data_IF_943358480520
#
_entry.id   IF_943358480520
#
_cell.length_a   1.000
_cell.length_b   1.000
_cell.length_c   1.000
_cell.angle_alpha   90.00
_cell.angle_beta   90.00
_cell.angle_gamma   90.00
#
_symmetry.space_group_name_H-M   'P 1'
#
loop_
_entity.id
_entity.type
_entity.pdbx_description
1 polymer ?
#
# COMPACT_ATOMS: atom_id res chain seq x y z
N UNK A 1 -55.72 28.65 -19.65
CA UNK A 1 -55.93 27.47 -20.22
C UNK A 1 -55.11 26.58 -19.85
N UNK A 2 -55.07 25.52 -19.18
CA UNK A 2 -53.89 24.58 -18.46
C UNK A 2 -54.34 24.10 -17.14
N UNK A 3 -55.11 23.23 -16.86
CA UNK A 3 -55.54 22.40 -16.26
C UNK A 3 -54.46 21.93 -15.14
N UNK A 4 -54.41 22.03 -14.03
CA UNK A 4 -55.52 21.27 -13.14
C UNK A 4 -54.99 19.54 -11.86
N UNK A 5 -54.23 19.53 -10.88
CA UNK A 5 -55.20 18.42 -10.01
C UNK A 5 -53.87 17.64 -10.14
N UNK A 6 -53.04 17.71 -9.11
CA UNK A 6 -52.49 16.57 -8.24
C UNK A 6 -53.49 15.47 -8.01
N UNK A 7 -53.19 14.26 -8.06
CA UNK A 7 -53.07 12.94 -6.32
C UNK A 7 -52.23 12.04 -6.46
N UNK A 8 -51.33 11.57 -5.66
CA UNK A 8 -51.63 10.24 -4.89
C UNK A 8 -52.08 9.05 -5.25
N UNK A 9 -50.99 8.04 -5.56
CA UNK A 9 -51.35 6.84 -4.49
C UNK A 9 -49.78 5.75 -5.15
N UNK A 10 -49.20 5.57 -4.14
CA UNK A 10 -48.09 4.60 -4.48
C UNK A 10 -48.63 3.30 -3.41
N UNK A 11 -49.43 1.91 -3.63
CA UNK A 11 -49.82 1.28 -2.92
C UNK A 11 -49.04 0.16 -3.48
N UNK A 12 -48.17 -0.19 -2.46
CA UNK A 12 -47.43 -1.46 -2.37
C UNK A 12 -48.23 -2.95 -2.56
N UNK A 13 -47.90 -3.75 -4.23
CA UNK A 13 -48.52 -4.73 -4.61
C UNK A 13 -47.68 -5.73 -4.45
N UNK A 14 -47.04 -7.05 -3.55
CA UNK A 14 -46.13 -8.03 -3.53
C UNK A 14 -46.98 -9.16 -3.94
N UNK A 15 -46.94 -9.69 -5.14
CA UNK A 15 -47.28 -10.78 -5.32
C UNK A 15 -46.85 -12.09 -5.51
N UNK A 16 -46.67 -13.09 -4.68
CA UNK A 16 -45.97 -14.25 -4.36
C UNK A 16 -46.31 -15.25 -5.24
N UNK A 17 -45.39 -15.77 -5.94
CA UNK A 17 -45.24 -16.93 -6.84
C UNK A 17 -45.11 -18.19 -6.50
N UNK A 18 -46.02 -19.37 -6.49
CA UNK A 18 -46.04 -20.48 -5.80
C UNK A 18 -44.88 -21.54 -6.46
N UNK A 19 -44.10 -22.12 -6.15
CA UNK A 19 -43.27 -22.88 -6.86
C UNK A 19 -43.32 -24.51 -6.80
N UNK A 20 -44.33 -24.88 -7.64
CA UNK A 20 -44.26 -26.24 -7.94
C UNK A 20 -44.94 -26.67 -9.77
N UNK A 21 -43.58 -27.47 -9.73
CA UNK A 21 -43.42 -28.46 -10.69
C UNK A 21 -43.48 -28.25 -12.08
N UNK A 22 -42.18 -27.96 -12.84
CA UNK A 22 -41.42 -28.96 -14.28
C UNK A 22 -40.50 -29.74 -13.80
N UNK A 23 -40.53 -30.67 -13.88
CA UNK A 23 -39.79 -31.83 -13.54
C UNK A 23 -39.23 -31.89 -15.45
N UNK A 24 -37.98 -31.70 -15.42
CA UNK A 24 -37.23 -31.00 -16.64
C UNK A 24 -36.84 -33.10 -16.48
N UNK A 25 -37.31 -33.64 -17.47
CA UNK A 25 -36.58 -35.20 -17.81
C UNK A 25 -35.45 -34.76 -18.83
N UNK A 26 -34.49 -34.68 -18.15
CA UNK A 26 -33.20 -34.74 -19.05
C UNK A 26 -33.01 -36.28 -19.34
N UNK A 27 -33.05 -36.67 -21.13
CA UNK A 27 -32.90 -37.61 -21.94
C UNK A 27 -31.62 -37.92 -21.29
N UNK A 28 -30.95 -39.00 -21.38
CA UNK A 28 -29.49 -39.77 -20.80
C UNK A 28 -29.10 -39.50 -22.37
N UNK A 29 -28.53 -38.32 -23.07
CA UNK A 29 -27.47 -38.48 -24.04
C UNK A 29 -26.10 -38.98 -23.13
N UNK A 30 -25.33 -40.43 -24.35
CA UNK A 30 -24.43 -40.66 -23.95
C UNK A 30 -23.40 -40.07 -24.71
N UNK A 31 -22.82 -38.68 -23.58
CA UNK A 31 -21.75 -37.52 -23.80
C UNK A 31 -20.22 -38.91 -23.79
N UNK A 32 -19.93 -38.85 -24.78
CA UNK A 32 -18.35 -39.11 -25.14
C UNK A 32 -17.21 -38.60 -23.88
N UNK A 33 -17.06 -38.18 -23.00
CA UNK A 33 -15.92 -38.04 -22.22
C UNK A 33 -14.93 -37.53 -22.67
N UNK A 34 -14.39 -36.77 -23.45
CA UNK A 34 -13.43 -36.00 -24.07
C UNK A 34 -12.59 -35.52 -22.85
N UNK A 35 -11.66 -36.08 -22.54
CA UNK A 35 -10.37 -36.02 -21.03
C UNK A 35 -9.77 -34.22 -22.10
N UNK A 36 -10.48 -33.23 -21.66
CA UNK A 36 -9.64 -32.02 -21.66
C UNK A 36 -7.96 -32.49 -21.22
N UNK A 37 -6.62 -32.03 -22.36
CA UNK A 37 -5.55 -31.99 -22.18
C UNK A 37 -5.48 -30.14 -21.38
N UNK A 38 -5.11 -30.60 -19.40
CA UNK A 38 -4.46 -29.39 -18.88
C UNK A 38 -4.07 -28.53 -19.76
N UNK A 39 -3.52 -27.70 -20.10
CA UNK A 39 -2.36 -26.70 -20.55
C UNK A 39 -0.90 -26.71 -20.03
N UNK A 40 -0.17 -27.11 -20.50
CA UNK A 40 0.97 -27.04 -19.58
C UNK A 40 1.57 -25.59 -19.61
N UNK A 41 1.69 -25.85 -18.22
CA UNK A 41 2.07 -24.12 -17.79
C UNK A 41 3.94 -24.25 -18.35
N UNK A 42 3.98 -23.25 -19.24
CA UNK A 42 5.38 -22.94 -19.22
C UNK A 42 6.25 -22.71 -18.60
N UNK A 43 6.99 -23.15 -18.34
CA UNK A 43 8.07 -22.67 -16.99
C UNK A 43 8.79 -21.61 -17.68
N UNK A 44 8.45 -20.45 -16.76
CA UNK A 44 9.69 -19.18 -16.96
C UNK A 44 11.14 -19.82 -16.65
N UNK A 45 11.56 -18.75 -17.67
CA UNK A 45 13.21 -18.90 -17.75
C UNK A 45 13.33 -18.64 -16.35
N UNK A 46 14.93 -19.83 -16.06
CA UNK A 46 16.07 -19.23 -15.07
C UNK A 46 16.29 -17.48 -14.55
N UNK A 47 16.37 -16.73 -15.13
CA UNK A 47 16.44 -15.60 -14.78
C UNK A 47 15.74 -14.68 -14.47
N UNK A 48 14.61 -15.00 -14.60
CA UNK A 48 13.12 -14.43 -14.10
C UNK A 48 12.60 -14.92 -13.31
N UNK A 49 12.99 -16.12 -12.68
CA UNK A 49 13.10 -17.19 -11.78
C UNK A 49 14.37 -16.57 -10.23
N UNK A 50 15.62 -16.40 -10.92
CA UNK A 50 16.79 -15.66 -9.93
C UNK A 50 15.93 -14.11 -9.08
N UNK A 51 15.61 -13.60 -10.55
CA UNK A 51 15.24 -12.04 -10.26
C UNK A 51 13.74 -11.73 -9.51
N UNK A 52 12.71 -12.73 -9.34
CA UNK A 52 11.65 -13.23 -8.63
C UNK A 52 11.94 -13.66 -7.11
N UNK A 53 13.27 -14.21 -7.50
CA UNK A 53 13.78 -14.87 -5.75
C UNK A 53 14.10 -14.19 -5.12
N UNK A 54 15.02 -13.12 -6.02
CA UNK A 54 16.13 -11.81 -5.24
C UNK A 54 14.88 -10.90 -4.67
N UNK A 55 13.59 -10.44 -5.61
CA UNK A 55 12.88 -9.30 -5.16
C UNK A 55 11.18 -10.34 -3.77
N UNK A 56 11.84 -11.51 -3.62
CA UNK A 56 11.06 -12.28 -2.13
C UNK A 56 12.08 -12.09 -1.28
N UNK A 57 13.05 -12.23 -1.33
CA UNK A 57 13.83 -11.83 -0.71
C UNK A 57 13.70 -10.14 -0.02
N UNK A 58 13.26 -9.56 -0.73
CA UNK A 58 12.98 -7.89 -0.14
C UNK A 58 11.58 -7.46 0.24
N UNK A 59 10.60 -8.67 -0.09
CA UNK A 59 9.66 -8.75 0.35
C UNK A 59 9.17 -9.42 1.85
N UNK A 60 10.37 -10.08 1.93
CA UNK A 60 10.54 -10.85 3.20
C UNK A 60 11.11 -10.09 4.21
N UNK A 61 11.82 -9.72 4.01
CA UNK A 61 12.26 -8.40 4.67
C UNK A 61 11.72 -7.15 5.38
N UNK A 62 10.58 -7.00 4.57
CA UNK A 62 9.71 -5.83 4.55
C UNK A 62 8.42 -6.49 5.48
N UNK A 63 8.40 -7.70 5.30
CA UNK A 63 7.62 -8.44 6.32
C UNK A 63 7.65 -8.58 7.67
N UNK A 64 9.13 -8.83 7.30
CA UNK A 64 9.53 -8.91 8.85
C UNK A 64 10.02 -7.85 9.97
N UNK A 65 10.54 -6.20 8.96
CA UNK A 65 10.46 -5.12 9.41
C UNK A 65 8.87 -4.82 9.95
N UNK A 66 7.68 -5.00 9.24
CA UNK A 66 6.27 -4.57 9.50
C UNK A 66 5.85 -5.57 10.40
N UNK A 67 6.33 -7.04 10.91
CA UNK A 67 5.60 -7.48 12.11
C UNK A 67 6.56 -7.35 13.18
N UNK A 68 7.92 -6.93 13.70
CA UNK A 68 8.75 -5.84 14.36
C UNK A 68 7.84 -4.47 15.00
N UNK A 69 7.47 -3.80 13.73
CA UNK A 69 6.76 -2.50 14.00
C UNK A 69 5.13 -2.86 15.08
N UNK A 70 4.46 -3.70 14.20
CA UNK A 70 3.00 -4.07 14.72
C UNK A 70 2.92 -4.55 15.87
N UNK A 71 3.99 -5.92 15.95
CA UNK A 71 3.69 -6.51 16.83
C UNK A 71 4.51 -6.34 18.13
N UNK A 72 5.79 -5.70 18.04
CA UNK A 72 6.26 -5.66 18.87
C UNK A 72 6.62 -3.71 19.38
N UNK A 73 6.02 -3.37 18.59
CA UNK A 73 5.87 -1.58 19.37
C UNK A 73 7.27 -0.68 18.79
N UNK A 74 7.86 -1.22 17.88
CA UNK A 74 9.07 -1.01 17.65
C UNK A 74 9.00 0.43 16.42
N UNK A 75 10.08 1.84 16.56
CA UNK A 75 10.14 2.33 16.32
C UNK A 75 10.50 2.18 14.83
N UNK A 76 9.56 2.52 13.70
CA UNK A 76 10.33 2.09 12.28
C UNK A 76 11.68 2.22 12.00
N UNK A 77 12.74 3.71 12.34
CA UNK A 77 13.87 3.24 12.05
C UNK A 77 15.00 1.83 12.94
N UNK A 78 14.46 2.47 14.04
CA UNK A 78 14.95 0.94 14.57
C UNK A 78 14.53 -0.75 14.12
N UNK A 79 13.40 -0.41 13.72
CA UNK A 79 13.00 -1.89 12.93
C UNK A 79 13.87 -1.95 12.17
N UNK A 80 13.93 -1.29 11.05
CA UNK A 80 14.82 -0.84 9.76
C UNK A 80 16.37 -1.34 10.14
N UNK A 81 16.88 -1.20 11.21
CA UNK A 81 18.26 -1.01 11.53
C UNK A 81 18.37 -2.65 12.53
N UNK A 82 17.62 -2.95 13.01
CA UNK A 82 17.97 -4.18 13.81
C UNK A 82 17.64 -5.68 12.91
N UNK A 83 16.57 -5.28 11.93
CA UNK A 83 16.57 -6.64 10.96
C UNK A 83 17.61 -6.73 10.07
N UNK A 84 17.99 -8.12 10.86
CA UNK A 84 19.26 -8.70 9.78
C UNK A 84 19.13 -8.72 8.35
N UNK A 85 17.95 -9.17 7.89
CA UNK A 85 17.62 -8.99 6.61
C UNK A 85 17.11 -8.33 5.60
N UNK A 86 16.68 -7.04 6.02
CA UNK A 86 16.81 -5.92 5.92
C UNK A 86 18.44 -5.60 5.54
N UNK A 87 19.39 -5.60 6.30
CA UNK A 87 20.53 -5.28 6.27
C UNK A 87 21.65 -6.33 5.55
N UNK A 88 21.39 -7.41 5.30
CA UNK A 88 21.94 -8.14 3.84
C UNK A 88 21.25 -7.76 2.31
N UNK A 89 20.28 -6.97 2.41
CA UNK A 89 19.64 -6.53 1.04
C UNK A 89 20.83 -5.66 0.45
N UNK A 90 20.86 -5.92 -0.92
CA UNK A 90 21.60 -5.10 -1.97
C UNK A 90 20.92 -3.76 -1.87
N UNK A 91 21.15 -2.89 -2.22
CA UNK A 91 21.19 -1.59 -2.45
C UNK A 91 19.87 -1.45 -2.81
N UNK A 92 19.31 -1.68 -4.23
CA UNK A 92 18.21 -1.71 -4.80
C UNK A 92 16.87 -2.30 -4.47
N UNK A 93 17.07 -3.65 -3.77
CA UNK A 93 16.22 -4.43 -3.04
C UNK A 93 15.70 -3.58 -1.78
N UNK A 94 17.04 -3.05 -1.03
CA UNK A 94 17.01 -2.27 0.34
C UNK A 94 15.66 -1.01 -0.09
N UNK A 95 16.13 -0.59 -0.88
CA UNK A 95 15.41 0.54 -1.64
C UNK A 95 13.73 0.49 -1.76
N UNK A 96 13.68 -0.61 -2.27
CA UNK A 96 12.20 -0.78 -2.61
C UNK A 96 11.56 -1.86 -1.19
N UNK A 97 12.28 -2.85 -0.16
CA UNK A 97 12.02 -2.74 0.83
C UNK A 97 11.48 -1.59 1.71
N UNK A 98 12.26 -0.62 1.70
CA UNK A 98 12.01 0.46 2.36
C UNK A 98 10.75 1.06 1.71
N UNK A 99 10.55 1.45 0.72
CA UNK A 99 9.39 1.78 0.19
C UNK A 99 8.29 0.95 -0.04
N UNK A 100 7.97 -0.16 0.31
CA UNK A 100 7.20 -1.12 0.52
C UNK A 100 6.74 -1.09 1.67
N UNK A 101 7.60 -0.82 2.85
CA UNK A 101 7.08 -1.03 4.36
C UNK A 101 6.34 0.86 4.78
N UNK A 102 7.33 1.72 4.29
CA UNK A 102 6.79 3.04 4.51
C UNK A 102 5.11 3.26 3.87
N UNK A 103 5.14 2.88 2.46
CA UNK A 103 3.95 2.41 1.61
C UNK A 103 2.70 1.95 2.40
N UNK A 104 3.18 0.98 3.06
CA UNK A 104 2.28 0.01 4.15
C UNK A 104 2.02 0.53 5.17
N UNK A 105 2.87 1.39 6.05
CA UNK A 105 2.54 2.10 7.22
C UNK A 105 1.52 3.55 6.78
N UNK A 106 1.85 3.71 6.02
CA UNK A 106 1.16 5.47 5.67
C UNK A 106 -0.01 5.42 4.74
N UNK A 107 -0.46 3.94 4.44
CA UNK A 107 -1.82 3.88 3.95
C UNK A 107 -2.39 2.77 4.70
N UNK A 108 -2.00 2.51 5.68
CA UNK A 108 -2.30 1.12 6.77
C UNK A 108 -4.10 1.49 7.09
N UNK A 109 -4.29 2.54 7.74
CA UNK A 109 -6.04 2.26 7.66
C UNK A 109 -6.82 1.98 5.98
N UNK A 110 -6.85 2.92 5.23
CA UNK A 110 -7.21 2.53 3.94
C UNK A 110 -6.66 1.24 3.42
N UNK A 111 -5.79 0.26 3.55
CA UNK A 111 -5.53 -0.78 3.13
C UNK A 111 -6.46 -1.77 4.16
N UNK A 112 -6.24 -1.81 5.55
CA UNK A 112 -6.92 -2.20 6.63
C UNK A 112 -8.53 -2.55 6.08
N UNK A 113 -9.42 -1.24 5.86
CA UNK A 113 -10.43 -1.63 5.61
C UNK A 113 -10.90 -2.20 3.96
N UNK A 114 -9.48 -1.98 3.38
CA UNK A 114 -9.92 -2.82 1.92
C UNK A 114 -9.92 -4.18 2.22
N UNK A 115 -9.23 -4.65 3.38
CA UNK A 115 -9.04 -6.38 3.87
C UNK A 115 -10.39 -6.50 4.34
N UNK A 116 -10.80 -5.62 5.05
CA UNK A 116 -11.95 -6.02 6.14
C UNK A 116 -12.89 -5.94 4.99
N UNK A 117 -13.54 -5.30 3.87
CA UNK A 117 -14.26 -5.62 3.42
C UNK A 117 -14.50 -6.86 2.84
N UNK A 118 -13.09 -7.31 2.50
CA UNK A 118 -12.67 -8.53 0.85
C UNK A 118 -12.84 -9.70 1.93
N UNK A 119 -12.73 -9.65 3.53
CA UNK A 119 -12.65 -10.55 4.45
C UNK A 119 -14.27 -10.88 5.10
N UNK A 120 -14.93 -12.19 5.74
CA UNK A 120 -15.47 -12.46 6.18
C UNK A 120 -15.30 -12.79 7.73
N UNK A 121 -14.35 -13.01 8.22
CA UNK A 121 -13.97 -13.45 9.67
C UNK A 121 -12.12 -12.51 9.84
N UNK A 122 -11.61 -12.08 10.67
CA UNK A 122 -10.56 -11.86 11.12
C UNK A 122 -9.33 -13.10 10.87
N UNK A 123 -8.22 -12.65 10.52
CA UNK A 123 -6.97 -13.51 10.38
C UNK A 123 -6.42 -13.70 11.11
N UNK A 124 -5.32 -14.08 11.02
CA UNK A 124 -4.09 -14.13 11.98
C UNK A 124 -3.21 -13.11 11.53
N UNK A 125 -2.35 -11.97 12.37
CA UNK A 125 -1.51 -11.29 12.13
C UNK A 125 -0.64 -11.19 11.11
N UNK A 126 -0.05 -12.41 11.04
CA UNK A 126 0.63 -12.72 9.88
C UNK A 126 -0.10 -12.49 8.63
N UNK A 127 -1.05 -13.37 8.37
CA UNK A 127 -1.86 -13.07 7.19
C UNK A 127 -2.30 -11.78 6.53
N UNK A 128 -3.24 -11.17 7.73
CA UNK A 128 -3.09 -9.45 7.71
C UNK A 128 -1.98 -8.84 7.16
N UNK A 129 -0.66 -9.06 7.87
CA UNK A 129 0.29 -7.87 7.10
C UNK A 129 0.88 -8.90 5.78
N UNK A 130 0.52 -9.75 5.08
CA UNK A 130 1.04 -10.24 3.62
C UNK A 130 -0.15 -9.60 3.08
N UNK A 131 -1.41 -9.40 3.44
CA UNK A 131 -2.41 -8.52 2.38
C UNK A 131 -2.03 -7.23 2.17
N UNK A 132 -1.47 -6.77 3.86
CA UNK A 132 -1.17 -5.27 3.58
C UNK A 132 -0.26 -5.02 2.34
N UNK A 133 0.97 -6.19 2.44
CA UNK A 133 2.01 -5.88 1.40
C UNK A 133 1.26 -6.17 -0.14
N UNK A 134 0.34 -7.19 -0.13
CA UNK A 134 0.30 -7.14 -1.31
C UNK A 134 -1.02 -6.57 -2.29
N UNK A 135 -1.62 -5.56 -1.39
CA UNK A 135 -2.75 -4.69 -1.37
C UNK A 135 -1.97 -2.82 -2.25
N UNK A 136 -1.00 -2.78 -1.04
CA UNK A 136 -0.15 -1.67 -1.61
C UNK A 136 0.74 -2.22 -2.81
N UNK A 137 1.13 -3.53 -2.91
CA UNK A 137 1.94 -3.37 -4.60
C UNK A 137 1.06 -3.09 -5.29
N UNK A 138 -0.40 -3.57 -5.45
CA UNK A 138 -1.38 -3.54 -5.95
C UNK A 138 -2.03 -2.24 -6.41
N UNK A 139 -2.19 -1.61 -5.64
CA UNK A 139 -3.29 -0.25 -5.52
C UNK A 139 -1.76 0.61 -5.62
N UNK A 140 -1.01 0.61 -4.85
CA UNK A 140 0.11 1.98 -5.21
C UNK A 140 1.20 2.12 -5.85
N UNK A 141 1.73 0.73 -5.79
CA UNK A 141 3.46 0.63 -5.98
C UNK A 141 3.44 0.30 -7.75
N UNK A 142 2.07 0.16 -8.67
CA UNK A 142 1.80 0.18 -9.70
C UNK A 142 2.68 -1.66 -10.31
N UNK A 143 2.41 -2.58 -9.29
CA UNK A 143 2.88 -3.43 -9.37
C UNK A 143 1.73 -4.76 -10.43
N UNK A 144 2.51 -5.44 -11.07
CA UNK A 144 1.45 -6.18 -12.51
C UNK A 144 0.83 -6.94 -11.11
N UNK A 145 -1.08 -7.18 -11.78
CA UNK A 145 -1.37 -8.15 -10.89
C UNK A 145 -1.06 -9.63 -10.59
N UNK A 146 -0.52 -10.51 -11.68
CA UNK A 146 0.09 -11.43 -11.42
C UNK A 146 1.38 -11.81 -10.68
N UNK A 147 2.06 -10.38 -10.74
CA UNK A 147 3.17 -10.44 -9.96
C UNK A 147 3.05 -10.49 -8.31
N UNK A 148 2.27 -9.42 -7.94
CA UNK A 148 1.70 -8.84 -6.47
C UNK A 148 0.75 -10.55 -5.96
N UNK A 149 0.48 -11.15 -6.65
CA UNK A 149 -0.57 -12.53 -6.13
C UNK A 149 0.48 -13.10 -5.98
N UNK A 150 1.20 -13.75 -6.58
CA UNK A 150 2.40 -14.35 -7.01
C UNK A 150 3.40 -14.70 -5.96
N UNK A 151 3.37 -13.24 -5.61
CA UNK A 151 4.92 -13.38 -4.47
C UNK A 151 3.89 -12.75 -2.90
N UNK A 152 3.20 -12.50 -2.95
CA UNK A 152 2.03 -12.82 -1.11
C UNK A 152 1.68 -14.20 -1.44
N UNK A 153 1.47 -14.90 -2.52
CA UNK A 153 1.77 -16.50 -1.82
C UNK A 153 2.87 -16.92 -1.66
N UNK A 154 3.89 -17.04 -2.18
CA UNK A 154 5.35 -16.94 -1.69
C UNK A 154 5.54 -16.53 -0.56
N UNK A 155 5.44 -15.72 -0.03
CA UNK A 155 6.19 -14.74 0.76
C UNK A 155 4.75 -15.85 1.52
N UNK A 156 3.80 -15.98 1.75
CA UNK A 156 3.00 -16.66 2.58
C UNK A 156 3.57 -17.90 3.00
N UNK A 157 4.29 -18.60 2.16
CA UNK A 157 5.06 -20.42 2.72
C UNK A 157 6.46 -20.03 3.19
N UNK A 158 6.87 -18.78 3.22
CA UNK A 158 8.18 -18.48 3.45
C UNK A 158 7.95 -18.09 5.15
N UNK A 159 6.77 -18.05 5.49
CA UNK A 159 6.73 -17.48 7.25
C UNK A 159 5.28 -18.65 7.47
N UNK A 160 5.71 -19.91 7.08
CA UNK A 160 4.54 -20.77 7.64
C UNK A 160 3.10 -20.49 7.58
N UNK A 161 2.54 -19.94 6.42
CA UNK A 161 1.74 -19.38 6.30
C UNK A 161 0.81 -19.94 5.39
N UNK A 162 1.48 -21.21 4.35
CA UNK A 162 1.20 -22.10 3.81
C UNK A 162 -0.46 -22.40 3.59
N UNK A 163 -1.02 -22.93 4.32
CA UNK A 163 -2.16 -23.03 4.40
C UNK A 163 -3.20 -22.01 4.06
N UNK A 164 -2.86 -20.76 4.23
CA UNK A 164 -3.44 -19.07 4.10
C UNK A 164 -3.47 -18.86 2.83
N UNK A 165 -2.35 -19.71 1.99
CA UNK A 165 -1.89 -19.33 0.33
C UNK A 165 -3.05 -19.14 -0.06
N UNK A 166 -4.18 -20.11 -0.70
CA UNK A 166 -5.35 -20.09 -0.83
C UNK A 166 -6.51 -18.61 -1.04
N UNK A 167 -6.74 -18.71 0.63
CA UNK A 167 -7.09 -17.61 1.13
C UNK A 167 -6.49 -16.39 0.14
N UNK A 168 -5.19 -15.83 0.69
CA UNK A 168 -4.11 -14.50 0.26
C UNK A 168 -4.54 -14.91 -1.36
N UNK A 169 -4.59 -15.38 -2.26
CA UNK A 169 -4.84 -15.18 -3.66
C UNK A 169 -6.06 -15.39 -3.81
N UNK A 170 -6.73 -15.43 -3.03
CA UNK A 170 -8.58 -15.31 -3.30
C UNK A 170 -8.89 -13.93 -3.15
N UNK A 171 -8.42 -13.55 -1.89
CA UNK A 171 -8.44 -12.15 -1.80
C UNK A 171 -8.00 -11.09 -2.81
N UNK A 172 -6.86 -10.98 -2.91
CA UNK A 172 -5.94 -10.22 -4.23
C UNK A 172 -7.15 -10.28 -5.13
N UNK A 173 -7.24 -11.72 -5.50
CA UNK A 173 -7.96 -11.48 -6.86
C UNK A 173 -9.36 -11.05 -7.02
N UNK A 174 -9.95 -11.33 -5.88
CA UNK A 174 -11.33 -10.42 -5.35
C UNK A 174 -10.59 -8.59 -5.43
N UNK A 175 -9.20 -8.32 -4.78
CA UNK A 175 -9.16 -7.02 -4.91
C UNK A 175 -8.89 -6.29 -6.50
N UNK A 176 -8.50 -6.73 -7.04
CA UNK A 176 -8.07 -7.09 -8.52
C UNK A 176 -9.65 -6.40 -9.41
N UNK A 177 -10.74 -7.33 -9.08
CA UNK A 177 -12.08 -7.29 -10.04
C UNK A 177 -12.38 -6.36 -9.44
N UNK A 178 -12.53 -5.68 -8.02
CA UNK A 178 -12.95 -4.69 -7.19
C UNK A 178 -12.49 -3.77 -7.06
N UNK A 179 -11.36 -3.17 -8.48
CA UNK A 179 -10.24 -2.45 -7.77
C UNK A 179 -10.76 -0.93 -7.56
N UNK A 180 -11.71 -0.25 -8.39
CA UNK A 180 -12.53 0.75 -8.47
C UNK A 180 -13.30 0.84 -7.02
N UNK A 181 -14.34 0.30 -6.80
CA UNK A 181 -15.23 0.04 -5.51
C UNK A 181 -13.87 0.23 -4.54
N UNK A 182 -13.13 -0.81 -4.45
CA UNK A 182 -12.13 -0.99 -3.51
C UNK A 182 -11.37 0.49 -2.74
N UNK A 183 -11.18 1.32 -3.86
CA UNK A 183 -11.13 2.66 -3.65
C UNK A 183 -12.14 3.85 -3.62
N UNK A 184 -13.09 3.77 -3.95
CA UNK A 184 -14.24 4.17 -3.61
C UNK A 184 -14.50 4.32 -1.83
N UNK A 185 -14.08 3.05 -1.40
CA UNK A 185 -14.25 2.78 -0.60
C UNK A 185 -13.46 3.58 1.04
N UNK A 186 -12.34 4.10 0.41
CA UNK A 186 -11.65 4.23 1.43
C UNK A 186 -11.42 6.31 1.37
N UNK A 187 -11.01 7.03 2.26
CA UNK A 187 -10.26 8.01 1.99
C UNK A 187 -8.94 8.07 2.83
N UNK A 188 -8.25 8.83 2.75
CA UNK A 188 -7.02 9.57 3.19
C UNK A 188 -7.36 9.37 4.93
N UNK A 189 -8.73 10.30 5.26
CA UNK A 189 -9.21 10.22 6.74
C UNK A 189 -8.72 8.76 7.17
N UNK A 190 -9.07 7.66 6.53
CA UNK A 190 -8.88 6.54 7.22
C UNK A 190 -7.67 5.84 7.40
N UNK A 191 -6.44 6.94 7.17
CA UNK A 191 -5.29 6.26 8.00
C UNK A 191 -4.96 7.60 9.19
N UNK A 192 -6.56 7.93 9.85
CA UNK A 192 -5.64 8.76 10.78
C UNK A 192 -6.53 7.87 12.28
N UNK A 193 -5.75 8.02 13.30
CA UNK A 193 -6.20 6.78 13.98
C UNK A 193 -7.56 7.64 14.93
N UNK A 194 -8.63 7.09 15.05
CA UNK A 194 -9.66 7.89 15.81
C UNK A 194 -10.05 8.77 16.65
N UNK A 195 -9.01 8.55 17.77
CA UNK A 195 -9.05 9.42 18.87
C UNK A 195 -8.34 10.94 18.22
N UNK A 196 -7.14 10.63 17.38
CA UNK A 196 -6.80 11.94 16.83
C UNK A 196 -7.37 12.58 15.88
N UNK A 197 -8.38 11.74 14.73
CA UNK A 197 -9.24 12.62 14.13
C UNK A 197 -10.53 13.04 14.48
N UNK A 198 -10.75 12.99 15.78
CA UNK A 198 -11.62 13.72 16.56
C UNK A 198 -11.07 15.03 17.02
N UNK A 199 -9.38 15.39 17.91
CA UNK A 199 -9.07 16.20 18.30
C UNK A 199 -9.19 16.83 17.28
N UNK A 200 -8.13 16.31 15.82
CA UNK A 200 -7.87 17.37 15.38
C UNK A 200 -9.17 18.02 14.42
N UNK A 201 -9.93 17.36 13.99
CA UNK A 201 -11.61 17.72 13.32
C UNK A 201 -12.13 18.92 14.55
N UNK A 202 -11.98 19.08 15.63
CA UNK A 202 -12.52 19.63 16.44
C UNK A 202 -11.62 21.22 16.85
N UNK A 203 -10.15 20.51 16.25
CA UNK A 203 -9.05 22.05 16.35
C UNK A 203 -9.28 22.79 14.91
N UNK A 204 -9.14 21.71 13.86
CA UNK A 204 -8.96 22.61 12.06
C UNK A 204 -10.15 22.56 11.56
N UNK A 205 -11.33 22.00 12.02
CA UNK A 205 -12.33 21.59 11.07
C UNK A 205 -12.26 20.37 10.01
N UNK A 206 -13.10 19.45 9.41
CA UNK A 206 -13.19 18.88 9.13
C UNK A 206 -12.54 18.89 7.36
N UNK A 207 -12.48 20.45 6.83
CA UNK A 207 -11.74 20.22 5.62
C UNK A 207 -10.53 20.81 5.57
N UNK A 208 -9.99 21.34 6.41
CA UNK A 208 -8.47 21.51 6.99
C UNK A 208 -7.68 20.34 6.99
N UNK A 209 -8.55 19.28 8.40
CA UNK A 209 -7.99 17.93 8.59
C UNK A 209 -7.78 17.18 7.32
N UNK A 210 -8.85 17.45 6.36
CA UNK A 210 -8.07 16.42 5.26
C UNK A 210 -7.27 16.99 4.58
N UNK A 211 -7.34 18.10 4.58
CA UNK A 211 -6.06 18.55 3.69
C UNK A 211 -5.21 18.42 4.18
N UNK A 212 -4.48 18.30 5.37
CA UNK A 212 -3.46 18.30 6.14
C UNK A 212 -3.32 16.19 5.98
N UNK A 213 -4.25 15.67 6.00
CA UNK A 213 -4.28 14.22 5.75
C UNK A 213 -3.80 13.76 4.29
N UNK A 214 -4.00 14.95 3.43
CA UNK A 214 -3.36 14.75 1.77
C UNK A 214 -2.46 15.25 2.03
N UNK A 215 -1.71 16.07 2.21
CA UNK A 215 -0.60 16.15 2.51
C UNK A 215 0.65 15.44 3.06
N UNK A 216 -0.06 14.92 3.91
CA UNK A 216 0.91 13.92 4.78
C UNK A 216 0.51 12.30 3.74
N UNK A 217 0.24 12.36 2.78
CA UNK A 217 -0.10 11.52 2.25
C UNK A 217 0.92 11.09 0.76
N UNK A 218 1.42 12.64 0.75
CA UNK A 218 2.41 13.07 -0.39
C UNK A 218 3.86 12.42 0.38
N UNK A 219 4.86 12.36 -0.96
CA UNK A 219 6.58 12.20 -0.26
C UNK A 219 6.86 13.58 -0.01
N UNK A 220 7.28 13.15 1.79
CA UNK A 220 7.63 14.47 2.54
C UNK A 220 9.27 15.07 1.68
N UNK A 221 9.32 16.54 1.30
CA UNK A 221 11.08 16.64 0.41
C UNK A 221 11.56 16.72 1.85
N UNK A 222 12.57 16.28 1.16
CA UNK A 222 13.81 17.14 1.97
C UNK A 222 14.59 18.48 2.26
N UNK A 223 14.04 18.64 3.30
CA UNK A 223 14.64 19.96 4.11
C UNK A 223 15.64 19.93 4.87
N UNK A 224 17.23 20.61 4.18
CA UNK A 224 18.54 20.86 4.62
C UNK A 224 18.71 22.03 4.60
N UNK A 225 19.40 22.18 6.16
CA UNK A 225 19.84 23.92 6.65
C UNK A 225 21.33 23.83 6.15
N UNK A 226 21.54 24.67 5.82
CA UNK A 226 22.60 25.22 5.10
C UNK A 226 23.49 25.94 6.16
N UNK A 227 25.23 26.08 6.36
CA UNK A 227 25.35 26.90 7.24
C UNK A 227 25.63 28.36 7.24
N UNK A 228 25.95 29.25 7.90
CA UNK A 228 25.95 30.51 7.61
C UNK A 228 26.98 31.11 6.67
N UNK A 229 27.99 30.14 6.47
CA UNK A 229 29.45 30.49 5.96
C UNK A 229 29.07 29.96 4.21
N UNK A 230 28.32 29.03 3.73
CA UNK A 230 28.24 27.97 2.25
C UNK A 230 27.44 29.15 1.38
N UNK A 231 28.31 28.99 0.55
CA UNK A 231 27.73 29.50 -0.84
C UNK A 231 26.17 28.85 -0.80
N UNK A 232 24.96 29.43 -0.55
CA UNK A 232 23.72 28.46 -1.19
C UNK A 232 22.78 28.68 -2.22
N UNK A 233 23.29 29.63 -3.27
CA UNK A 233 22.94 29.84 -4.61
C UNK A 233 23.65 28.81 -5.21
N UNK A 234 24.64 28.53 -5.13
CA UNK A 234 25.57 27.40 -5.74
C UNK A 234 25.10 26.09 -5.42
N UNK A 235 24.62 26.00 -3.95
CA UNK A 235 23.67 24.69 -3.11
C UNK A 235 22.66 24.80 -3.95
N UNK A 236 21.77 25.88 -4.13
CA UNK A 236 20.54 25.57 -4.02
C UNK A 236 20.38 25.21 -5.96
N UNK A 237 21.38 25.75 -6.46
CA UNK A 237 21.27 25.52 -8.07
C UNK A 237 21.41 23.79 -8.19
N UNK A 238 22.40 23.31 -7.22
CA UNK A 238 22.70 21.71 -7.89
C UNK A 238 22.30 21.15 -7.38
N UNK A 239 21.03 21.37 -6.54
CA UNK A 239 20.15 20.44 -5.52
C UNK A 239 18.69 20.78 -5.95
N UNK A 240 18.65 21.58 -7.25
CA UNK A 240 17.10 21.80 -7.71
C UNK A 240 16.38 21.94 -6.56
N UNK A 241 16.85 22.85 -5.78
CA UNK A 241 16.31 22.79 -4.24
C UNK A 241 15.36 24.68 -4.34
N UNK A 242 14.48 24.43 -3.74
CA UNK A 242 12.94 25.70 -3.23
C UNK A 242 13.80 26.68 -2.04
N UNK A 243 14.30 27.82 -2.20
CA UNK A 243 14.49 28.31 -0.84
C UNK A 243 13.26 28.88 -0.20
N UNK A 244 13.01 28.17 1.00
CA UNK A 244 11.81 28.39 2.08
C UNK A 244 12.22 29.59 2.79
N UNK A 245 13.41 29.39 3.63
CA UNK A 245 13.19 30.50 4.72
C UNK A 245 15.03 30.38 5.36
N UNK A 246 15.28 31.96 5.25
CA UNK A 246 16.92 32.26 6.23
C UNK A 246 18.06 31.33 5.63
N UNK A 247 18.50 30.14 5.68
CA UNK A 247 19.14 28.81 5.90
C UNK A 247 18.11 27.23 5.15
N UNK A 248 17.44 27.58 5.11
CA UNK A 248 16.35 26.12 4.88
C UNK A 248 16.59 26.12 3.34
N UNK A 249 16.87 24.61 2.61
CA UNK A 249 16.76 24.43 1.29
C UNK A 249 15.96 23.30 1.49
N UNK A 250 14.87 23.61 0.39
CA UNK A 250 14.09 22.08 0.10
C UNK A 250 14.09 21.95 -1.20
N UNK A 251 15.10 20.49 -1.02
CA UNK A 251 14.91 19.85 -2.42
C UNK A 251 14.23 18.48 -2.29
N UNK A 252 14.68 18.29 -3.82
CA UNK A 252 13.49 16.67 -3.79
C UNK A 252 14.71 15.97 -4.58
N UNK A 253 15.41 15.04 -3.31
CA UNK A 253 16.39 14.23 -2.75
C UNK A 253 15.68 13.26 -2.69
N UNK A 254 15.68 11.85 -3.65
CA UNK A 254 15.17 10.55 -3.18
C UNK A 254 16.46 9.65 -3.31
N UNK A 255 17.31 9.47 -2.22
CA UNK A 255 18.39 8.78 -1.80
C UNK A 255 18.98 8.87 -0.46
N UNK A 256 20.20 8.25 -1.05
CA UNK A 256 21.27 8.07 0.33
C UNK A 256 22.02 9.68 0.74
N UNK A 257 21.26 10.19 1.89
CA UNK A 257 21.92 11.57 2.43
C UNK A 257 23.21 11.43 2.06
N UNK A 258 24.28 10.17 2.39
CA UNK A 258 25.88 10.45 2.62
C UNK A 258 26.45 10.31 1.03
N UNK A 259 25.45 9.64 -0.32
CA UNK A 259 25.88 9.52 -1.07
C UNK A 259 25.71 11.22 -1.90
N UNK A 260 24.77 12.32 -1.67
CA UNK A 260 24.47 13.66 -1.92
C UNK A 260 25.76 14.37 -2.58
N UNK A 261 25.71 14.82 -3.42
CA UNK A 261 27.17 15.56 -4.06
C UNK A 261 27.88 16.43 -2.73
N UNK A 262 28.74 16.72 -2.49
CA UNK A 262 29.81 17.32 -1.17
C UNK A 262 29.29 17.37 0.25
N UNK A 263 28.75 15.65 0.56
CA UNK A 263 28.61 15.27 1.53
C UNK A 263 30.20 14.94 2.38
N UNK A 264 31.01 14.49 1.68
CA UNK A 264 31.98 13.90 2.25
C UNK A 264 33.21 14.98 2.24
N UNK A 265 33.17 16.19 1.36
CA UNK A 265 33.87 17.07 1.32
C UNK A 265 33.96 18.07 2.27
N UNK A 266 32.72 17.93 3.25
CA UNK A 266 32.63 18.81 4.74
C UNK A 266 32.11 20.25 4.30
N UNK A 267 32.13 20.80 2.88
CA UNK A 267 32.33 21.93 2.43
C UNK A 267 31.24 22.39 3.29
N UNK A 268 31.50 22.79 4.01
CA UNK A 268 31.10 24.26 5.18
C UNK A 268 29.75 24.71 5.60
N UNK A 269 29.01 23.41 5.39
CA UNK A 269 27.42 23.93 4.62
C UNK A 269 26.56 23.20 5.89
N UNK A 270 26.79 21.57 6.18
CA UNK A 270 25.66 21.14 7.06
C UNK A 270 25.99 20.16 8.28
N UNK A 271 24.82 21.45 9.19
CA UNK A 271 25.34 21.22 10.51
C UNK A 271 23.78 20.65 11.15
N UNK A 272 23.46 19.77 11.51
CA UNK A 272 22.69 18.64 12.08
C UNK A 272 21.13 19.21 11.24
N UNK A 273 21.55 17.83 10.41
CA UNK A 273 19.45 17.41 9.57
C UNK A 273 18.67 17.66 11.04
N UNK A 274 17.93 18.56 11.33
CA UNK A 274 16.85 18.51 11.64
C UNK A 274 15.97 18.39 10.97
N UNK A 275 15.43 16.98 10.14
CA UNK A 275 14.10 16.76 9.59
C UNK A 275 13.04 17.52 10.66
N UNK A 276 12.87 18.93 10.01
CA UNK A 276 11.50 19.33 10.58
C UNK A 276 10.63 18.85 9.09
N UNK A 277 9.83 17.93 9.76
CA UNK A 277 8.50 17.44 8.95
C UNK A 277 7.91 18.52 9.02
N UNK A 278 8.08 20.06 9.01
CA UNK A 278 7.07 21.04 8.71
C UNK A 278 5.42 20.67 7.89
N UNK A 279 4.85 20.07 8.77
CA UNK A 279 3.05 20.38 8.72
C UNK A 279 3.12 21.51 8.93
N UNK A 280 2.38 22.43 7.88
CA UNK A 280 1.97 23.75 8.55
C UNK A 280 0.79 23.72 7.95
#
# INVERSE_FOLDING_TARGET
>A
MGSGQDADNWSIGYEMADPSKKLLTLKAGTARRHKRKRPKRKRLPKKELAAMAVKASARLAAFGVLNDIINKNMVTDAALTKNKMFASLESRDRAFARLLVTSCLRRYGQVQKMINHCLLKPVDQAINLILHLGLVQLFFLSTTPHAATNTSVELAKQVNQDRASGLINAILRRAIREHDDLLCLTSVMDNLPAPLKTIWTKQYGPEQTSAIMDLLMTTPPLDLTVKPDADRAKLAQHLSGLHIQHHTLRCSFDGDIRKMPHYDEGCGGFRTLRLHCVAH
#
